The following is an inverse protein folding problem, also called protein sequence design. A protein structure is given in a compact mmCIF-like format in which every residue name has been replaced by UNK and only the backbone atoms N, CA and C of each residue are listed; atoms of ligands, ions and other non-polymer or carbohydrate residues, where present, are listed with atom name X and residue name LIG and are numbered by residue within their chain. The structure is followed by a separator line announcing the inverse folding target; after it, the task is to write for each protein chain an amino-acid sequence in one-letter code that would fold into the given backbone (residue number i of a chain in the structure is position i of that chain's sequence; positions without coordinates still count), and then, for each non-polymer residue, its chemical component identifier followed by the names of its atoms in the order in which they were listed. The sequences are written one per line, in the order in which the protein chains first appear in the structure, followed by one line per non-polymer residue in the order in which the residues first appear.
data_IF_274072604563
#
_entry.id   IF_274072604563
#
_cell.length_a   1.000
_cell.length_b   1.000
_cell.length_c   1.000
_cell.angle_alpha   90.00
_cell.angle_beta   90.00
_cell.angle_gamma   90.00
#
_symmetry.space_group_name_H-M   'P 1'
#
loop_
_entity.id
_entity.type
_entity.pdbx_description
1 polymer ?
#
# COMPACT_ATOMS: atom_id res chain seq x y z
N UNK A 1 1.42 26.29 6.54
CA UNK A 1 2.86 25.43 6.61
C UNK A 1 3.71 25.30 5.82
N UNK A 2 4.82 25.98 5.90
CA UNK A 2 5.48 25.48 5.02
C UNK A 2 6.58 24.58 5.69
N UNK A 3 6.38 23.09 4.87
CA UNK A 3 7.39 22.10 5.54
C UNK A 3 8.58 22.74 4.99
N UNK A 4 9.55 22.45 6.06
CA UNK A 4 10.76 22.89 6.43
C UNK A 4 11.43 21.74 6.12
N UNK A 5 11.88 21.01 4.73
CA UNK A 5 12.69 20.25 3.90
C UNK A 5 14.15 20.20 4.63
N UNK A 6 14.68 19.46 5.24
CA UNK A 6 16.06 19.04 5.16
C UNK A 6 16.95 18.25 5.29
N UNK A 7 17.55 18.39 4.27
CA UNK A 7 18.27 17.15 3.53
C UNK A 7 19.34 16.66 4.85
N UNK A 8 19.86 15.79 5.25
CA UNK A 8 20.23 15.14 6.55
C UNK A 8 21.47 14.16 5.84
N UNK A 9 21.53 13.50 4.83
CA UNK A 9 22.62 12.51 4.36
C UNK A 9 21.78 12.86 2.92
N UNK A 10 23.39 12.28 1.75
CA UNK A 10 23.60 12.62 0.45
C UNK A 10 23.37 13.48 -0.24
N UNK A 11 23.72 13.59 -1.04
CA UNK A 11 24.23 14.92 -1.84
C UNK A 11 22.66 16.17 -2.04
N UNK A 12 22.88 17.02 -2.23
CA UNK A 12 21.58 18.09 -2.31
C UNK A 12 21.08 18.19 -3.25
N UNK A 13 22.14 18.21 -4.43
CA UNK A 13 21.60 18.20 -6.24
C UNK A 13 21.05 17.00 -6.50
N UNK A 14 21.97 15.43 -5.91
CA UNK A 14 21.56 14.32 -6.63
C UNK A 14 19.78 14.41 -5.92
N UNK A 15 19.60 14.66 -4.72
CA UNK A 15 18.17 14.52 -4.36
C UNK A 15 17.50 15.54 -4.65
N UNK A 16 17.72 16.67 -5.01
CA UNK A 16 16.70 17.68 -5.62
C UNK A 16 16.31 17.36 -7.13
N UNK A 17 17.34 16.53 -7.93
CA UNK A 17 16.81 16.01 -9.30
C UNK A 17 16.13 14.63 -9.17
N UNK A 18 16.36 13.45 -8.34
CA UNK A 18 15.45 12.57 -7.72
C UNK A 18 14.32 12.60 -7.70
N UNK A 19 13.92 13.90 -6.67
CA UNK A 19 13.27 14.03 -6.13
C UNK A 19 11.75 14.82 -7.05
N UNK A 20 12.38 15.66 -8.16
CA UNK A 20 12.05 16.03 -9.47
C UNK A 20 11.67 17.40 -8.62
N UNK A 21 12.05 18.06 -7.79
CA UNK A 21 11.76 19.23 -7.18
C UNK A 21 12.03 20.30 -8.40
N UNK A 22 12.16 20.04 -9.64
CA UNK A 22 12.10 20.95 -10.75
C UNK A 22 10.72 20.67 -11.21
N UNK A 23 9.56 19.94 -10.87
CA UNK A 23 8.48 19.64 -11.61
C UNK A 23 7.41 20.65 -10.66
N UNK A 24 6.53 20.82 -11.13
CA UNK A 24 5.21 21.37 -10.30
C UNK A 24 4.11 20.54 -9.39
N UNK A 25 4.66 19.64 -9.20
CA UNK A 25 4.27 17.90 -8.79
C UNK A 25 4.88 19.00 -7.31
N UNK A 26 3.78 18.45 -5.81
CA UNK A 26 4.06 18.45 -4.59
C UNK A 26 4.52 17.08 -4.01
N UNK A 27 5.70 17.15 -3.32
CA UNK A 27 6.03 15.72 -3.11
C UNK A 27 5.83 15.80 -1.37
N UNK A 28 4.56 15.40 -0.76
CA UNK A 28 4.21 14.92 0.33
C UNK A 28 4.69 13.64 1.10
N UNK A 29 4.80 13.54 2.30
CA UNK A 29 5.47 12.43 2.62
C UNK A 29 3.73 11.41 3.18
N UNK A 30 2.82 12.11 3.05
CA UNK A 30 1.09 12.02 3.58
C UNK A 30 0.94 10.37 2.93
N UNK A 31 1.21 10.43 1.84
CA UNK A 31 0.85 8.55 1.31
C UNK A 31 1.49 8.02 2.21
N UNK A 32 2.77 8.34 2.39
CA UNK A 32 4.01 7.22 3.23
C UNK A 32 3.39 7.06 4.48
N UNK A 33 2.74 8.60 4.99
CA UNK A 33 2.58 8.11 6.34
C UNK A 33 1.40 7.72 6.54
N UNK A 34 0.62 7.28 5.55
CA UNK A 34 -1.34 6.80 5.91
C UNK A 34 -0.55 5.26 5.94
N UNK A 35 0.30 4.66 4.55
CA UNK A 35 0.52 3.55 4.48
C UNK A 35 1.24 3.35 5.78
N UNK A 36 2.41 3.87 6.55
CA UNK A 36 2.98 3.79 7.97
C UNK A 36 1.26 3.25 8.84
N UNK A 37 0.74 3.98 9.33
CA UNK A 37 -0.54 3.78 10.08
C UNK A 37 -0.88 2.30 9.30
N UNK A 38 -1.72 2.73 8.75
CA UNK A 38 -2.29 1.38 7.74
C UNK A 38 -1.29 -0.40 8.30
N UNK A 39 -0.21 -0.22 8.12
CA UNK A 39 0.74 -1.33 8.24
C UNK A 39 0.70 -1.61 10.01
N UNK A 40 0.56 -0.20 10.94
CA UNK A 40 0.65 -0.43 12.34
C UNK A 40 -0.75 -1.26 12.82
N UNK A 41 -1.91 -0.20 12.24
CA UNK A 41 -2.78 -0.62 12.75
C UNK A 41 -3.62 -2.50 11.79
N UNK A 42 -2.68 -2.72 10.97
CA UNK A 42 -3.45 -4.22 10.48
C UNK A 42 -2.47 -5.22 10.81
N UNK A 43 -1.37 -5.15 11.16
CA UNK A 43 0.01 -5.57 11.80
C UNK A 43 0.05 -5.79 13.15
N UNK A 44 -0.31 -6.78 13.93
CA UNK A 44 0.38 -6.62 15.53
C UNK A 44 1.85 -6.98 15.68
N UNK A 45 2.71 -7.24 14.81
CA UNK A 45 4.08 -6.85 14.51
C UNK A 45 5.05 -5.64 14.65
N UNK A 46 4.12 -4.45 14.52
CA UNK A 46 4.55 -3.35 13.63
C UNK A 46 4.05 -2.45 15.07
N UNK A 47 3.76 -2.44 16.05
CA UNK A 47 3.10 -2.41 17.13
C UNK A 47 4.04 -2.15 18.33
N UNK A 48 4.64 -1.18 19.22
CA UNK A 48 5.62 -0.83 20.58
C UNK A 48 5.13 -2.08 21.50
N UNK A 49 5.58 -2.85 22.19
CA UNK A 49 5.47 -4.05 23.11
C UNK A 49 4.24 -4.60 22.64
N UNK A 50 4.74 -5.37 21.69
CA UNK A 50 3.71 -6.73 21.63
C UNK A 50 4.60 -8.28 21.87
N UNK A 51 4.03 -9.03 22.49
CA UNK A 51 4.43 -10.68 22.34
C UNK A 51 4.45 -11.09 21.29
N UNK A 52 4.04 -10.88 19.97
CA UNK A 52 3.45 -11.18 18.72
C UNK A 52 4.77 -10.97 17.77
N UNK A 53 5.86 -10.40 18.41
CA UNK A 53 6.97 -10.32 16.90
C UNK A 53 7.78 -11.46 16.53
N UNK A 54 8.39 -11.06 15.48
CA UNK A 54 8.67 -11.56 14.03
C UNK A 54 10.72 -12.06 14.87
N UNK A 55 10.67 -13.67 15.47
CA UNK A 55 12.18 -13.65 16.17
C UNK A 55 13.08 -14.19 14.74
N UNK A 56 12.82 -14.15 13.42
CA UNK A 56 13.37 -14.37 12.27
C UNK A 56 12.99 -13.33 11.39
N UNK A 57 13.84 -12.56 10.41
CA UNK A 57 13.97 -12.08 9.40
C UNK A 57 12.72 -12.10 8.56
N UNK A 58 12.98 -13.43 7.97
CA UNK A 58 12.62 -14.12 6.66
C UNK A 58 11.06 -14.48 7.31
N UNK A 59 10.12 -14.82 8.35
CA UNK A 59 9.39 -14.75 8.63
C UNK A 59 8.34 -13.54 8.91
N UNK A 60 9.40 -12.24 9.30
CA UNK A 60 8.64 -10.98 9.42
C UNK A 60 8.60 -10.16 7.97
N UNK A 61 9.33 -10.72 7.37
CA UNK A 61 9.26 -10.10 5.41
C UNK A 61 7.57 -11.27 4.83
N UNK A 62 7.92 -12.71 5.01
CA UNK A 62 6.59 -13.52 4.43
C UNK A 62 5.41 -12.83 5.30
N UNK A 63 5.02 -12.50 6.65
CA UNK A 63 4.16 -11.42 6.70
C UNK A 63 3.85 -10.35 6.18
N UNK A 64 4.58 -9.95 6.02
CA UNK A 64 4.65 -8.18 5.25
C UNK A 64 3.96 -8.76 3.97
N UNK A 65 4.93 -9.83 2.84
CA UNK A 65 4.32 -9.81 2.02
C UNK A 65 2.87 -10.26 1.59
N UNK A 66 2.73 -10.93 3.05
CA UNK A 66 1.01 -11.84 2.41
C UNK A 66 -0.17 -10.54 3.11
N UNK A 67 0.44 -9.44 3.87
CA UNK A 67 -0.35 -8.04 4.61
C UNK A 67 -0.02 -7.43 3.00
N UNK A 68 0.73 -7.16 1.89
CA UNK A 68 0.79 -6.69 1.22
C UNK A 68 -0.52 -7.06 -0.07
N UNK A 69 -0.33 -8.55 0.14
CA UNK A 69 -0.99 -8.77 -1.11
C UNK A 69 -2.54 -9.21 -1.08
N UNK A 70 -2.90 -9.54 0.49
CA UNK A 70 -4.26 -8.96 1.00
C UNK A 70 -4.88 -7.60 0.87
N UNK A 71 -3.99 -6.66 1.40
CA UNK A 71 -4.39 -5.11 1.42
C UNK A 71 -4.61 -4.94 -0.59
N UNK A 72 -3.66 -4.93 -0.89
CA UNK A 72 -4.11 -5.06 -2.91
C UNK A 72 -4.67 -5.68 -3.03
N UNK A 73 -5.01 -6.86 -2.82
CA UNK A 73 -5.94 -7.62 -3.80
C UNK A 73 -7.04 -8.39 -3.71
N UNK A 74 -7.35 -8.08 -2.04
CA UNK A 74 -8.73 -8.38 -1.43
C UNK A 74 -9.46 -7.54 -0.79
N UNK A 75 -9.05 -6.34 0.28
CA UNK A 75 -9.46 -5.77 0.39
C UNK A 75 -9.58 -4.36 -0.43
N UNK A 76 -11.25 -4.25 -0.31
CA UNK A 76 -11.67 -2.87 -1.14
C UNK A 76 -11.51 -1.87 -0.54
N UNK A 77 -11.06 -0.68 -1.34
CA UNK A 77 -10.96 0.77 -1.42
C UNK A 77 -11.82 1.60 -1.56
N UNK A 78 -12.19 2.58 -0.31
CA UNK A 78 -13.31 3.59 -0.35
C UNK A 78 -12.75 4.69 -1.22
N UNK A 79 -11.62 5.23 -1.32
CA UNK A 79 -11.33 5.98 -2.78
C UNK A 79 -11.18 5.42 -4.34
N UNK A 80 -11.18 4.04 -4.24
CA UNK A 80 -11.59 3.17 -5.64
C UNK A 80 -12.94 2.91 -5.81
N UNK A 81 -13.80 3.21 -4.98
CA UNK A 81 -15.14 2.89 -5.21
C UNK A 81 -15.97 3.65 -6.85
N UNK A 82 -16.14 3.14 -7.80
CA UNK A 82 -16.85 3.90 -8.86
C UNK A 82 -18.66 4.08 -8.35
N UNK A 83 -18.91 5.06 -9.28
CA UNK A 83 -20.06 5.51 -9.10
C UNK A 83 -21.15 4.65 -9.89
N UNK A 84 -21.88 3.47 -9.84
CA UNK A 84 -23.12 2.84 -10.88
C UNK A 84 -24.76 3.47 -10.36
N UNK A 85 -24.80 3.17 -11.68
CA UNK A 85 -26.51 3.54 -11.79
C UNK A 85 -27.11 2.00 -11.65
N UNK A 86 -27.59 1.93 -10.40
CA UNK A 86 -28.15 0.59 -10.12
C UNK A 86 -29.33 0.92 -9.05
N UNK A 87 -30.06 0.03 -9.73
CA UNK A 87 -31.37 0.44 -8.23
C UNK A 87 -30.93 -0.23 -7.20
N UNK A 88 -30.52 -0.96 -6.78
CA UNK A 88 -30.13 -1.53 -5.70
C UNK A 88 -28.56 -1.08 -5.27
N UNK A 89 -27.59 -0.50 -5.79
CA UNK A 89 -26.11 -0.32 -5.33
C UNK A 89 -25.79 0.95 -5.60
N UNK A 90 -25.22 1.94 -5.03
CA UNK A 90 -24.55 3.26 -5.80
C UNK A 90 -23.41 3.01 -5.91
N UNK A 91 -22.37 2.16 -5.36
CA UNK A 91 -20.80 2.34 -5.28
C UNK A 91 -20.53 0.68 -6.12
N UNK A 92 -19.57 0.55 -6.87
CA UNK A 92 -19.27 -0.60 -6.96
C UNK A 92 -18.07 -0.45 -6.47
N UNK A 93 -17.42 -1.50 -5.98
CA UNK A 93 -16.16 -1.84 -5.10
C UNK A 93 -15.00 -2.43 -5.76
N UNK A 94 -13.79 -1.56 -5.80
CA UNK A 94 -12.55 -2.39 -5.92
C UNK A 94 -11.26 -2.13 -5.48
N UNK A 95 -10.60 -2.86 -5.90
CA UNK A 95 -9.06 -2.94 -5.31
C UNK A 95 -8.03 -2.19 -6.05
N UNK A 96 -6.82 -2.24 -5.35
CA UNK A 96 -5.38 -1.22 -6.53
C UNK A 96 -5.63 -1.92 -8.07
N UNK A 97 -5.32 -3.28 -8.01
CA UNK A 97 -5.51 -3.91 -9.18
C UNK A 97 -5.98 -3.88 -10.03
N UNK A 98 -7.70 -3.95 -9.31
CA UNK A 98 -9.14 -3.51 -10.77
C UNK A 98 -8.53 -2.01 -10.88
N UNK A 99 -8.06 -0.87 -10.01
CA UNK A 99 -7.89 0.06 -11.23
C UNK A 99 -6.89 0.39 -11.77
N UNK A 100 -6.36 -0.51 -11.99
CA UNK A 100 -4.79 -0.78 -12.98
C UNK A 100 -5.72 -1.63 -14.17
N UNK A 101 -6.70 -2.42 -14.03
CA UNK A 101 -6.91 -3.05 -15.23
C UNK A 101 -6.20 -4.65 -14.88
N UNK A 102 -5.35 -4.45 -14.16
CA UNK A 102 -4.86 -6.04 -13.94
C UNK A 102 -5.55 -7.45 -13.81
N UNK A 103 -6.73 -7.19 -13.33
CA UNK A 103 -7.64 -8.10 -12.86
C UNK A 103 -9.65 -7.12 -12.44
N UNK A 104 -9.97 -8.33 -12.90
CA UNK A 104 -11.69 -7.45 -13.01
C UNK A 104 -12.33 -7.88 -11.97
N UNK A 105 -11.72 -8.25 -10.86
CA UNK A 105 -12.69 -9.05 -9.81
C UNK A 105 -11.78 -9.03 -8.14
N UNK A 106 -12.61 -8.98 -6.94
CA UNK A 106 -11.61 -8.78 -5.86
C UNK A 106 -11.70 -9.81 -5.44
N UNK A 107 -10.28 -10.10 -5.49
CA UNK A 107 -9.31 -11.50 -4.74
C UNK A 107 -10.30 -12.48 -3.82
N UNK A 108 -10.64 -13.64 -3.13
CA UNK A 108 -10.44 -13.94 -2.13
C UNK A 108 -9.35 -14.70 -1.02
N UNK A 109 -9.37 -15.26 -0.32
CA UNK A 109 -8.05 -15.77 0.32
C UNK A 109 -8.04 -16.62 -0.27
N UNK A 110 -8.43 -17.94 -0.94
CA UNK A 110 -7.99 -19.29 -1.21
C UNK A 110 -7.40 -18.68 -2.64
N UNK A 111 -8.06 -18.29 -3.22
CA UNK A 111 -7.46 -17.74 -4.70
C UNK A 111 -6.18 -17.07 -4.84
N UNK A 112 -5.95 -15.99 -3.47
CA UNK A 112 -5.02 -15.27 -3.14
C UNK A 112 -3.44 -16.56 -2.76
N UNK A 113 -3.90 -17.86 -1.51
CA UNK A 113 -2.83 -18.70 -1.87
C UNK A 113 -2.87 -19.85 -2.18
N UNK A 114 -3.78 -19.96 -3.56
CA UNK A 114 -3.39 -21.29 -4.31
C UNK A 114 -2.80 -20.33 -5.63
N UNK A 115 -3.15 -19.24 -5.67
CA UNK A 115 -2.35 -18.56 -7.17
C UNK A 115 -0.97 -18.99 -7.08
N UNK A 116 -0.76 -20.01 -8.27
CA UNK A 116 0.58 -19.84 -8.99
C UNK A 116 1.49 -19.32 -9.91
N UNK A 117 1.97 -18.32 -9.07
CA UNK A 117 2.63 -17.45 -9.55
C UNK A 117 3.31 -17.60 -11.03
N UNK A 118 3.15 -17.42 -12.44
CA UNK A 118 4.21 -17.77 -13.58
C UNK A 118 5.67 -17.89 -13.27
N UNK A 119 6.09 -18.78 -13.88
CA UNK A 119 7.64 -18.61 -13.81
C UNK A 119 8.34 -17.75 -14.80
N UNK A 120 8.78 -16.51 -14.08
CA UNK A 120 9.36 -15.83 -15.28
C UNK A 120 10.81 -16.10 -16.28
#
# INVERSE_FOLDING_TARGET
MKNIQRIIFGDPEEIVEMLGANSEDYIGTSYVERINLTIRTSLVRFVRRTMNFSKIMKMHTKTFDLFQAWYNFIKPHDSLKLRINSKNRKWLQRTPPMAEGITYHIWNLKELLTFRVPVQ
#
